data_IF_706803817211
#
_entry.id   IF_706803817211
#
_cell.length_a   1.000
_cell.length_b   1.000
_cell.length_c   1.000
_cell.angle_alpha   90.00
_cell.angle_beta   90.00
_cell.angle_gamma   90.00
#
_symmetry.space_group_name_H-M   'P 1'
#
loop_
_entity.id
_entity.type
_entity.pdbx_description
1 polymer ?
#
# COMPACT_ATOMS: atom_id res chain seq x y z
N UNK A 1 -14.32 23.29 -2.53
CA UNK A 1 -13.30 22.64 -1.93
C UNK A 1 -12.23 22.75 -2.48
N UNK A 2 -11.07 23.59 -1.88
CA UNK A 2 -9.29 23.36 -2.14
C UNK A 2 -8.93 22.19 -1.81
N UNK A 3 -8.02 21.41 -2.74
CA UNK A 3 -6.71 20.44 -2.42
C UNK A 3 -6.12 20.95 -1.05
N UNK A 4 -6.14 20.61 0.04
CA UNK A 4 -5.19 20.65 1.25
C UNK A 4 -3.87 20.62 0.86
N UNK A 5 -3.43 19.81 0.00
CA UNK A 5 -1.73 19.34 -0.45
C UNK A 5 -1.30 21.14 -1.15
N UNK A 6 -2.18 21.65 -1.84
CA UNK A 6 -1.92 22.63 -3.07
C UNK A 6 -2.74 23.79 -1.93
N UNK A 7 -3.76 23.99 -1.96
CA UNK A 7 -4.24 25.35 -0.94
C UNK A 7 -4.11 25.74 0.49
N UNK A 8 -4.20 24.74 0.69
CA UNK A 8 -3.70 25.00 2.53
C UNK A 8 -2.29 25.59 2.63
N UNK A 9 -1.85 26.77 3.65
CA UNK A 9 -1.09 27.85 4.15
C UNK A 9 -0.74 27.54 5.75
N UNK A 10 0.26 27.94 6.18
CA UNK A 10 0.62 27.99 7.90
C UNK A 10 0.66 29.13 8.33
N UNK A 11 -0.35 30.09 7.79
CA UNK A 11 0.07 31.73 8.77
C UNK A 11 0.95 31.90 9.76
N UNK A 12 1.96 32.79 10.19
CA UNK A 12 2.73 32.81 11.25
C UNK A 12 3.70 32.01 11.73
N UNK A 13 3.71 30.58 11.33
CA UNK A 13 4.11 29.53 11.34
C UNK A 13 5.89 29.99 10.71
N UNK A 14 7.24 30.06 11.54
CA UNK A 14 8.64 30.33 10.29
C UNK A 14 8.92 28.95 10.11
N UNK A 15 9.23 29.46 9.43
CA UNK A 15 9.62 28.02 7.94
C UNK A 15 8.85 27.51 6.69
N UNK A 16 7.20 27.91 7.06
CA UNK A 16 6.06 27.28 6.83
C UNK A 16 5.72 28.44 5.50
N UNK A 17 6.54 29.33 5.13
CA UNK A 17 6.20 30.79 4.41
C UNK A 17 6.28 30.07 2.87
N UNK A 18 5.26 30.00 1.62
CA UNK A 18 5.56 29.89 0.93
C UNK A 18 6.42 30.65 -0.16
N UNK A 19 6.85 29.25 -1.03
CA UNK A 19 7.58 29.86 -2.19
C UNK A 19 6.81 30.71 -3.38
N UNK A 20 7.29 31.87 -3.44
CA UNK A 20 5.89 32.30 -4.22
C UNK A 20 6.53 32.01 -5.90
N UNK A 21 7.66 31.34 -5.91
CA UNK A 21 8.08 30.67 -7.43
C UNK A 21 7.13 29.39 -8.04
N UNK A 22 6.44 29.04 -7.15
CA UNK A 22 5.27 28.18 -7.59
C UNK A 22 4.03 28.30 -7.59
N UNK A 23 2.94 28.03 -8.45
CA UNK A 23 1.88 28.09 -8.84
C UNK A 23 1.11 28.27 -7.93
N UNK A 24 1.53 26.93 -7.19
CA UNK A 24 0.83 26.43 -6.15
C UNK A 24 1.10 26.45 -4.67
N UNK A 25 0.38 26.24 -3.93
CA UNK A 25 0.29 26.65 -2.11
C UNK A 25 0.68 25.52 -1.69
N UNK A 26 0.53 25.45 -0.48
CA UNK A 26 0.11 23.75 0.48
C UNK A 26 1.45 23.00 0.85
N UNK A 27 0.73 21.94 1.11
CA UNK A 27 2.20 20.52 1.37
C UNK A 27 3.25 20.69 0.08
N UNK A 28 2.65 20.26 -0.99
CA UNK A 28 3.11 20.29 -2.61
C UNK A 28 4.44 21.69 -2.36
N UNK A 29 3.65 23.01 -2.33
CA UNK A 29 4.85 23.99 -2.36
C UNK A 29 6.14 23.84 -1.56
N UNK A 30 5.57 23.74 0.13
CA UNK A 30 6.45 23.42 1.08
C UNK A 30 7.56 22.47 0.64
N UNK A 31 6.83 20.91 0.05
CA UNK A 31 8.07 19.83 -0.09
C UNK A 31 9.20 20.46 -1.28
N UNK A 32 8.55 20.99 -2.57
CA UNK A 32 9.37 21.28 -3.48
C UNK A 32 10.52 22.66 -3.27
N UNK A 33 9.58 23.82 -2.03
CA UNK A 33 11.04 24.52 -1.48
C UNK A 33 12.33 23.57 -0.98
N UNK A 34 11.42 22.71 0.31
CA UNK A 34 12.50 21.90 0.93
C UNK A 34 13.24 21.03 0.10
N UNK A 35 13.52 20.61 -1.80
CA UNK A 35 13.84 20.12 -2.53
C UNK A 35 14.78 21.11 -2.95
N UNK A 36 14.69 22.41 -2.80
CA UNK A 36 15.34 23.25 -3.35
C UNK A 36 16.83 23.56 -2.59
N UNK A 37 16.68 23.17 -0.79
CA UNK A 37 17.17 23.16 -0.13
C UNK A 37 18.38 21.74 -0.01
N UNK A 38 17.71 21.03 -0.40
CA UNK A 38 18.16 19.66 -0.50
C UNK A 38 18.00 18.71 -1.65
N UNK A 39 19.04 19.32 -2.75
CA UNK A 39 18.53 18.52 -4.11
C UNK A 39 18.93 17.32 -4.38
N UNK A 40 19.66 16.23 -3.31
CA UNK A 40 19.74 15.07 -3.81
C UNK A 40 18.09 14.25 -3.04
N UNK A 41 17.21 14.98 -2.05
CA UNK A 41 16.04 14.09 -1.88
C UNK A 41 15.54 14.13 -2.92
N UNK A 42 15.00 13.30 -3.04
CA UNK A 42 13.83 12.73 -4.15
C UNK A 42 12.43 12.28 -3.31
N UNK A 43 11.43 13.19 -4.07
CA UNK A 43 10.12 13.27 -3.41
C UNK A 43 8.88 12.37 -4.68
N UNK A 44 8.43 11.29 -4.45
CA UNK A 44 7.80 10.70 -5.02
C UNK A 44 5.81 11.07 -4.38
N UNK A 45 4.56 11.09 -5.04
CA UNK A 45 3.89 10.49 -4.62
C UNK A 45 2.72 9.60 -4.57
N UNK A 46 2.27 9.24 -3.14
CA UNK A 46 1.61 7.92 -3.08
C UNK A 46 0.62 7.55 -3.75
N UNK A 47 0.05 6.71 -4.32
CA UNK A 47 -1.35 6.69 -5.05
C UNK A 47 -1.95 5.43 -4.38
N UNK A 48 -3.35 5.54 -3.84
CA UNK A 48 -3.94 4.60 -3.37
C UNK A 48 -3.90 4.68 -1.88
N UNK A 49 -3.60 3.41 -1.08
CA UNK A 49 -4.13 2.84 0.07
C UNK A 49 -5.26 2.45 0.38
N UNK A 50 -4.98 2.29 1.54
CA UNK A 50 -5.94 1.20 2.50
C UNK A 50 -7.29 1.62 2.28
N UNK A 51 -7.52 2.80 2.17
CA UNK A 51 -9.06 4.00 1.86
C UNK A 51 -9.32 3.78 0.80
N UNK A 52 -7.93 3.97 -0.30
CA UNK A 52 -8.68 4.58 -1.38
C UNK A 52 -8.65 3.12 -2.30
N UNK A 53 -8.07 2.56 -2.40
CA UNK A 53 -8.15 1.07 -3.54
C UNK A 53 -9.07 0.93 -3.94
N UNK A 54 -10.34 0.95 -3.33
CA UNK A 54 -11.24 0.44 -4.25
C UNK A 54 -12.24 1.01 -4.79
N UNK A 55 -11.77 2.72 -4.07
CA UNK A 55 -13.35 3.68 -4.20
C UNK A 55 -12.53 4.96 -3.41
N UNK A 56 -13.73 5.66 -2.84
CA UNK A 56 -13.21 6.94 -1.68
C UNK A 56 -14.71 6.75 -0.72
N UNK A 57 -14.69 7.66 0.54
CA UNK A 57 -15.52 7.68 0.94
C UNK A 57 -15.83 9.62 0.69
N UNK A 58 -17.17 10.04 0.25
CA UNK A 58 -17.81 10.85 -0.11
C UNK A 58 -17.84 11.38 1.22
N UNK A 59 -18.25 12.97 1.00
CA UNK A 59 -18.37 13.71 2.64
C UNK A 59 -19.58 13.95 3.35
N UNK A 60 -20.41 13.04 2.79
CA UNK A 60 -21.16 12.11 3.95
C UNK A 60 -20.50 11.20 4.63
N UNK A 61 -19.30 10.81 4.46
CA UNK A 61 -18.95 9.11 5.10
C UNK A 61 -19.40 8.34 4.32
N UNK A 62 -20.36 7.97 3.29
CA UNK A 62 -20.64 6.93 2.40
C UNK A 62 -19.74 6.56 0.98
N UNK A 63 -19.43 4.81 1.15
CA UNK A 63 -17.89 4.45 0.73
C UNK A 63 -18.75 4.28 -0.79
N UNK A 64 -18.00 5.15 -1.76
CA UNK A 64 -18.20 4.92 -3.34
C UNK A 64 -17.21 4.12 -3.79
N UNK A 65 -17.63 2.93 -4.21
CA UNK A 65 -17.02 1.78 -4.48
C UNK A 65 -16.57 1.68 -6.06
N UNK A 66 -15.96 3.01 -6.33
CA UNK A 66 -15.85 3.10 -7.89
C UNK A 66 -14.46 3.95 -8.49
N UNK A 67 -13.94 4.11 -9.29
CA UNK A 67 -12.71 5.13 -9.43
C UNK A 67 -11.68 4.46 -8.42
N UNK A 68 -11.09 3.63 -7.67
CA UNK A 68 -10.45 3.22 -7.46
C UNK A 68 -9.61 1.73 -8.35
N UNK A 69 -8.09 1.57 -7.88
CA UNK A 69 -7.94 0.94 -8.80
C UNK A 69 -7.92 -0.48 -8.88
N UNK A 70 -9.06 -1.30 -8.17
CA UNK A 70 -10.05 -2.59 -8.71
C UNK A 70 -10.64 -2.15 -10.05
N UNK A 71 -11.30 -1.09 -10.46
CA UNK A 71 -12.34 -0.45 -11.17
C UNK A 71 -11.36 -0.20 -12.57
N UNK A 72 -10.44 0.44 -12.01
CA UNK A 72 -9.10 1.60 -13.03
C UNK A 72 -8.58 0.12 -13.60
N UNK A 73 -8.57 -0.75 -13.06
CA UNK A 73 -7.32 -1.47 -13.51
C UNK A 73 -8.14 -2.94 -14.51
N UNK A 74 -9.16 -3.64 -14.24
CA UNK A 74 -10.00 -4.40 -14.14
C UNK A 74 -11.42 -4.35 -14.35
N UNK A 75 -11.76 -4.70 -15.57
CA UNK A 75 -13.06 -4.92 -16.13
C UNK A 75 -13.84 -5.71 -14.97
N UNK A 76 -15.14 -5.94 -15.23
CA UNK A 76 -16.07 -6.69 -14.75
C UNK A 76 -16.35 -8.35 -15.03
N UNK A 77 -14.91 -8.46 -16.12
CA UNK A 77 -15.02 -10.06 -16.51
C UNK A 77 -14.03 -10.30 -15.96
N UNK A 78 -13.01 -9.53 -15.50
CA UNK A 78 -11.95 -10.24 -15.17
C UNK A 78 -10.66 -9.82 -16.15
N UNK A 79 -10.58 -9.29 -17.02
CA UNK A 79 -10.18 -8.58 -18.44
C UNK A 79 -9.31 -7.34 -18.19
N UNK A 80 -8.18 -6.67 -18.35
CA UNK A 80 -7.58 -5.89 -18.34
C UNK A 80 -8.01 -4.94 -18.83
N UNK A 81 -8.82 -3.58 -17.78
CA UNK A 81 -8.78 -2.58 -18.71
C UNK A 81 -8.00 -1.51 -19.02
N UNK A 82 -7.48 -1.71 -20.41
CA UNK A 82 -6.50 -1.15 -20.97
C UNK A 82 -6.64 0.91 -20.80
N UNK A 83 -8.02 1.13 -21.03
CA UNK A 83 -8.18 2.35 -21.34
C UNK A 83 -8.32 3.02 -20.15
N UNK A 84 -8.29 2.52 -18.84
CA UNK A 84 -8.45 3.15 -17.48
C UNK A 84 -6.53 3.17 -17.19
N UNK A 85 -6.20 1.50 -17.33
CA UNK A 85 -4.60 2.13 -16.76
C UNK A 85 -4.06 3.21 -18.04
N UNK A 86 -4.21 3.24 -19.33
CA UNK A 86 -3.72 4.26 -20.34
C UNK A 86 -4.16 5.68 -19.84
N UNK A 87 -5.05 6.21 -19.20
CA UNK A 87 -5.57 7.47 -18.89
C UNK A 87 -4.72 7.58 -17.37
N UNK A 88 -4.87 6.60 -16.19
CA UNK A 88 -4.16 6.74 -15.46
C UNK A 88 -2.27 7.07 -14.85
N UNK A 89 -2.08 6.46 -16.38
CA UNK A 89 -0.36 6.30 -16.39
C UNK A 89 -0.13 7.74 -16.63
N UNK A 90 -0.84 8.53 -17.45
CA UNK A 90 -0.91 9.91 -18.25
C UNK A 90 -1.52 10.49 -16.77
N UNK A 91 -2.41 10.31 -16.76
CA UNK A 91 -2.70 11.40 -15.02
C UNK A 91 -1.64 11.74 -14.50
N UNK A 92 -1.09 10.35 -14.24
CA UNK A 92 0.30 10.55 -12.78
C UNK A 92 1.43 11.50 -13.57
N UNK A 93 1.60 11.35 -14.75
CA UNK A 93 2.94 11.57 -15.09
C UNK A 93 2.31 12.78 -15.29
N UNK A 94 1.47 13.98 -15.76
CA UNK A 94 0.73 15.00 -15.80
C UNK A 94 1.03 15.49 -14.25
N UNK A 95 0.51 14.73 -13.71
CA UNK A 95 0.42 15.12 -11.94
C UNK A 95 2.47 15.43 -11.12
N UNK A 96 3.32 14.87 -11.72
CA UNK A 96 4.29 15.00 -10.83
C UNK A 96 5.18 16.31 -11.98
N UNK A 97 4.80 15.99 -13.18
CA UNK A 97 5.67 17.22 -13.91
C UNK A 97 4.80 18.76 -13.32
N UNK A 98 3.63 18.70 -13.15
CA UNK A 98 3.04 19.91 -12.30
C UNK A 98 3.63 20.12 -10.96
N UNK A 99 3.61 19.10 -10.02
CA UNK A 99 3.93 19.82 -8.85
C UNK A 99 5.05 19.18 -8.61
N UNK A 100 6.02 18.93 -9.33
CA UNK A 100 8.03 18.84 -8.71
C UNK A 100 8.30 17.49 -8.54
N UNK A 101 7.76 16.56 -8.45
CA UNK A 101 7.71 15.58 -7.66
C UNK A 101 8.61 14.40 -8.67
N UNK A 102 9.41 13.47 -7.87
CA UNK A 102 10.72 12.96 -8.67
C UNK A 102 9.85 11.29 -9.09
N UNK A 103 8.50 11.15 -9.03
CA UNK A 103 8.16 9.83 -9.41
C UNK A 103 6.80 9.51 -8.56
N UNK A 104 6.35 7.89 -8.94
CA UNK A 104 5.13 7.45 -8.31
C UNK A 104 5.40 6.69 -7.65
N UNK A 105 4.70 6.35 -6.28
CA UNK A 105 4.51 4.81 -5.69
C UNK A 105 3.44 4.76 -5.86
N UNK A 106 3.02 3.33 -5.89
CA UNK A 106 1.75 3.15 -5.84
C UNK A 106 1.45 1.72 -4.38
N UNK A 107 0.63 2.52 -4.27
CA UNK A 107 0.09 1.61 -2.24
C UNK A 107 -1.46 0.72 -3.15
N UNK A 108 -1.52 -0.27 -3.88
CA UNK A 108 -2.05 -0.81 -4.29
C UNK A 108 -2.51 -1.95 -2.92
N UNK A 109 -3.96 -1.63 -2.43
CA UNK A 109 -4.06 -2.93 -1.63
C UNK A 109 -5.13 -4.00 -1.19
N UNK A 110 -5.36 -4.65 -2.05
CA UNK A 110 -3.80 -5.13 -3.26
C UNK A 110 -4.96 -6.09 -4.22
N UNK A 111 -3.64 -6.28 -5.64
CA UNK A 111 -4.05 -6.56 -6.96
C UNK A 111 -3.74 -8.20 -6.74
N UNK A 112 -4.62 -8.16 -5.60
CA UNK A 112 -4.35 -10.12 -5.20
C UNK A 112 -5.45 -11.15 -5.71
N UNK A 113 -4.98 -12.42 -6.40
CA UNK A 113 -5.78 -13.26 -6.44
C UNK A 113 -6.42 -13.66 -5.23
N UNK A 114 -5.74 -13.75 -3.86
CA UNK A 114 -6.57 -14.43 -3.06
C UNK A 114 -7.63 -13.55 -2.56
N UNK A 115 -8.63 -14.57 -2.71
CA UNK A 115 -10.14 -14.16 -1.38
C UNK A 115 -9.93 -13.33 -0.44
N UNK A 116 -10.81 -12.06 -0.26
CA UNK A 116 -10.76 -11.20 0.74
C UNK A 116 -9.82 -10.59 1.37
N UNK A 117 -8.96 -9.71 -0.18
CA UNK A 117 -7.89 -9.04 -0.01
C UNK A 117 -7.92 -7.93 -0.46
N UNK A 118 -7.22 -6.77 0.95
CA UNK A 118 -7.75 -5.70 0.94
C UNK A 118 -8.94 -4.83 1.72
N UNK A 119 -9.41 -4.04 1.69
CA UNK A 119 -10.54 -3.41 2.81
C UNK A 119 -11.86 -3.73 2.48
N UNK A 120 -12.15 -4.32 3.35
CA UNK A 120 -13.81 -5.47 3.94
C UNK A 120 -14.39 -4.35 2.80
N UNK A 121 -14.98 -3.05 2.77
CA UNK A 121 -15.82 -2.62 2.12
C UNK A 121 -15.68 -2.91 0.57
N UNK A 122 -14.44 -3.04 -0.02
CA UNK A 122 -14.21 -3.10 -1.39
C UNK A 122 -14.24 -4.94 -1.85
N UNK A 123 -14.34 -5.89 -1.00
CA UNK A 123 -14.00 -7.16 -0.92
C UNK A 123 -15.33 -8.13 -2.00
N UNK A 124 -16.87 -7.11 -2.27
CA UNK A 124 -17.64 -7.30 -3.60
C UNK A 124 -16.72 -6.87 -4.94
N UNK A 125 -16.28 -5.91 -4.72
CA UNK A 125 -15.51 -5.62 -6.07
C UNK A 125 -14.37 -6.20 -6.26
N UNK A 126 -13.26 -6.55 -5.62
CA UNK A 126 -12.36 -7.30 -5.04
C UNK A 126 -12.23 -8.54 -5.69
N UNK A 127 -13.05 -9.26 -4.78
CA UNK A 127 -13.77 -10.85 -5.18
C UNK A 127 -14.05 -11.46 -6.43
N UNK A 128 -14.73 -9.75 -7.05
CA UNK A 128 -15.25 -10.35 -8.04
C UNK A 128 -14.19 -10.54 -9.77
N UNK A 129 -13.02 -9.28 -9.24
CA UNK A 129 -12.33 -9.09 -10.29
C UNK A 129 -11.04 -10.15 -9.80
N UNK A 130 -10.94 -10.79 -8.96
CA UNK A 130 -9.57 -11.07 -8.12
C UNK A 130 -8.62 -12.53 -9.47
N UNK A 131 -9.65 -12.78 -10.50
CA UNK A 131 -8.83 -13.89 -11.15
C UNK A 131 -8.26 -12.71 -12.48
N UNK A 132 -8.36 -11.74 -12.67
CA UNK A 132 -7.92 -10.62 -13.89
C UNK A 132 -6.87 -9.60 -12.62
N UNK A 133 -6.66 -9.40 -11.45
CA UNK A 133 -6.10 -8.39 -10.83
C UNK A 133 -4.88 -8.26 -10.96
N UNK A 134 -3.60 -9.46 -10.77
CA UNK A 134 -2.48 -9.41 -10.92
C UNK A 134 -2.06 -9.21 -12.46
N UNK A 135 -3.20 -10.10 -13.47
CA UNK A 135 -2.56 -9.87 -15.12
C UNK A 135 -2.37 -8.19 -14.96
N UNK A 136 -3.76 -7.35 -14.62
CA UNK A 136 -4.10 -6.15 -14.69
C UNK A 136 -2.78 -5.18 -13.73
N UNK A 137 -2.59 -5.64 -12.66
CA UNK A 137 -1.79 -4.99 -12.06
C UNK A 137 -0.16 -5.04 -12.82
N UNK A 138 0.66 -5.83 -13.72
CA UNK A 138 1.55 -6.06 -13.81
C UNK A 138 1.38 -5.56 -15.45
N UNK A 139 0.17 -4.69 -16.54
CA UNK A 139 -0.27 -3.95 -16.95
C UNK A 139 0.19 -2.78 -16.98
N UNK A 140 -0.71 -2.32 -15.43
CA UNK A 140 -0.13 -1.04 -14.68
C UNK A 140 0.95 -0.63 -14.70
N UNK A 141 1.91 -1.51 -14.27
CA UNK A 141 3.07 -0.91 -13.50
C UNK A 141 4.45 -1.21 -15.21
N UNK A 142 3.49 -1.54 -15.95
CA UNK A 142 4.67 -1.81 -17.43
C UNK A 142 4.53 -0.43 -18.33
N UNK A 143 2.67 -0.05 -18.09
CA UNK A 143 2.15 1.33 -18.60
C UNK A 143 2.90 2.58 -17.93
N UNK A 144 2.81 2.15 -16.76
CA UNK A 144 3.81 3.43 -15.60
C UNK A 144 4.82 3.49 -16.15
N UNK A 145 5.85 2.87 -15.83
CA UNK A 145 6.89 3.04 -16.50
C UNK A 145 7.28 3.46 -17.67
N UNK A 146 6.81 3.04 -19.23
CA UNK A 146 6.78 3.43 -19.94
C UNK A 146 6.22 4.89 -20.20
N UNK A 147 5.52 5.70 -19.72
CA UNK A 147 5.17 6.75 -19.17
C UNK A 147 6.31 7.45 -18.92
N UNK A 148 6.46 6.65 -17.80
CA UNK A 148 7.36 7.77 -16.94
C UNK A 148 8.56 7.84 -17.49
N UNK A 149 9.29 6.63 -18.58
CA UNK A 149 10.55 6.88 -19.21
C UNK A 149 10.69 8.02 -20.28
N UNK A 150 9.13 8.19 -20.91
CA UNK A 150 9.10 9.14 -22.19
C UNK A 150 9.31 10.32 -21.49
N UNK A 151 8.85 10.79 -20.32
CA UNK A 151 8.64 11.85 -19.48
C UNK A 151 9.87 12.24 -19.42
N UNK A 152 10.71 11.10 -18.60
CA UNK A 152 11.83 11.35 -18.11
C UNK A 152 13.01 11.56 -19.36
N UNK A 153 13.05 11.09 -20.52
CA UNK A 153 13.69 11.79 -21.48
C UNK A 153 13.25 13.08 -22.35
N UNK A 154 12.59 13.45 -21.94
CA UNK A 154 11.75 14.68 -22.20
C UNK A 154 12.60 16.07 -21.46
N UNK A 155 12.78 15.30 -19.67
CA UNK A 155 12.76 16.14 -19.13
C UNK A 155 14.76 16.00 -18.67
N UNK A 156 15.53 15.19 -19.23
CA UNK A 156 16.81 14.80 -19.20
C UNK A 156 16.72 14.31 -17.57
N UNK A 157 16.03 12.87 -17.21
CA UNK A 157 16.49 12.40 -16.00
C UNK A 157 15.38 11.17 -15.98
N UNK A 158 15.47 10.44 -14.65
CA UNK A 158 15.04 9.49 -14.44
C UNK A 158 13.96 9.68 -13.51
N UNK A 159 12.56 9.34 -14.14
CA UNK A 159 11.36 9.28 -12.54
C UNK A 159 11.85 7.94 -12.38
N UNK A 160 11.19 7.93 -11.03
CA UNK A 160 11.21 6.72 -9.92
C UNK A 160 9.73 6.32 -9.88
N UNK A 161 9.74 4.61 -10.21
CA UNK A 161 8.54 3.96 -9.85
C UNK A 161 8.63 3.26 -8.89
N UNK A 162 7.69 3.39 -7.69
CA UNK A 162 8.04 2.17 -6.21
C UNK A 162 6.33 1.40 -6.32
N UNK A 163 6.84 0.89 -5.33
CA UNK A 163 4.97 0.04 -4.58
C UNK A 163 5.35 -0.23 -3.15
N UNK A 164 4.15 0.65 -2.72
CA UNK A 164 4.21 0.06 -1.24
C UNK A 164 3.32 -1.76 -1.14
N UNK A 165 3.86 -2.79 -0.83
CA UNK A 165 3.54 -4.14 -0.99
C UNK A 165 3.82 -4.45 0.68
N UNK A 166 2.31 -5.65 0.93
CA UNK A 166 2.52 -6.75 1.92
C UNK A 166 3.54 -7.16 2.08
N UNK A 167 3.49 -7.44 3.25
CA UNK A 167 4.37 -8.64 4.28
C UNK A 167 3.91 -10.06 3.97
N UNK A 168 2.48 -9.89 4.17
CA UNK A 168 1.84 -11.93 4.02
C UNK A 168 2.14 -12.39 2.99
N UNK A 169 2.83 -13.49 3.04
CA UNK A 169 2.88 -14.26 2.36
C UNK A 169 1.61 -14.97 1.94
N UNK A 170 0.64 -15.13 2.46
CA UNK A 170 -1.09 -14.94 1.70
C UNK A 170 -1.35 -13.83 0.85
N UNK A 171 -1.03 -12.79 0.90
CA UNK A 171 -1.58 -11.55 -0.13
C UNK A 171 -0.49 -11.78 -1.55
N UNK A 172 1.31 -12.42 -1.23
CA UNK A 172 2.07 -12.01 -2.16
C UNK A 172 1.85 -13.14 -3.10
N UNK A 173 1.29 -14.57 -2.50
CA UNK A 173 1.15 -15.55 -3.72
C UNK A 173 0.69 -14.62 -4.58
N UNK A 174 -0.82 -14.38 -4.32
CA UNK A 174 -2.11 -14.22 -4.74
C UNK A 174 -1.02 -12.92 -6.03
N UNK A 175 -0.58 -11.83 -5.41
CA UNK A 175 0.11 -11.08 -6.44
C UNK A 175 1.01 -10.99 -7.42
N UNK A 176 1.81 -12.49 -6.99
CA UNK A 176 3.03 -12.57 -8.05
C UNK A 176 3.61 -11.36 -8.45
N UNK A 177 4.01 -10.57 -7.46
CA UNK A 177 5.05 -9.48 -7.59
C UNK A 177 5.91 -9.59 -8.70
N UNK A 178 6.69 -10.63 -8.58
CA UNK A 178 8.20 -10.87 -9.54
C UNK A 178 7.88 -10.55 -10.42
N UNK A 179 7.17 -10.73 -10.96
CA UNK A 179 6.46 -10.40 -12.67
C UNK A 179 6.41 -8.83 -12.75
N UNK A 180 6.19 -7.74 -11.55
CA UNK A 180 6.49 -6.48 -11.77
C UNK A 180 7.19 -5.94 -11.84
N UNK A 181 8.44 -6.61 -10.95
CA UNK A 181 9.84 -5.60 -10.60
C UNK A 181 10.45 -5.48 -11.34
N UNK A 182 10.34 -6.25 -12.58
CA UNK A 182 11.52 -5.42 -13.76
C UNK A 182 11.07 -3.83 -14.06
N UNK A 183 9.68 -3.69 -13.50
CA UNK A 183 9.16 -1.93 -14.19
C UNK A 183 9.55 -0.87 -12.83
N UNK A 184 10.07 -1.79 -11.84
CA UNK A 184 10.20 -0.76 -10.14
C UNK A 184 11.68 -0.42 -10.17
N UNK A 185 11.66 1.17 -9.49
CA UNK A 185 13.21 1.06 -8.88
C UNK A 185 13.08 0.52 -7.21
N UNK A 186 12.61 0.70 -6.89
CA UNK A 186 12.50 -0.02 -5.39
C UNK A 186 10.81 -0.64 -5.16
N UNK A 187 10.75 -1.44 -3.79
CA UNK A 187 10.36 -2.31 -3.42
C UNK A 187 9.67 -1.68 -1.88
N UNK A 188 9.04 -0.96 -1.84
CA UNK A 188 8.91 -0.19 0.02
C UNK A 188 7.87 -1.66 0.39
N UNK A 189 8.51 -2.63 1.48
CA UNK A 189 7.23 -3.78 1.89
C UNK A 189 6.88 -2.69 3.13
N UNK A 190 5.55 -3.09 3.15
CA UNK A 190 4.66 -2.74 4.49
C UNK A 190 5.13 -3.68 5.94
N UNK A 191 6.38 -3.90 6.46
CA UNK A 191 6.44 -4.63 7.40
C UNK A 191 5.75 -4.91 8.35
N UNK A 192 4.84 -4.29 8.81
CA UNK A 192 3.80 -3.95 9.61
C UNK A 192 2.14 -4.44 9.72
N UNK A 193 1.78 -4.16 10.61
CA UNK A 193 0.11 -4.84 10.89
C UNK A 193 -0.09 -6.25 10.38
N UNK A 194 1.07 -6.67 10.96
CA UNK A 194 1.10 -8.27 10.72
C UNK A 194 -0.29 -8.95 11.58
N UNK A 195 -0.28 -8.78 12.81
CA UNK A 195 -1.38 -9.12 13.70
C UNK A 195 -2.18 -7.63 14.09
N UNK A 196 -3.31 -7.28 14.28
CA UNK A 196 -3.99 -6.40 15.14
C UNK A 196 -5.71 -6.77 15.23
N UNK A 197 -6.38 -5.92 15.77
CA UNK A 197 -7.64 -6.37 16.44
C UNK A 197 -8.89 -6.60 15.08
N UNK A 198 -8.00 -6.75 14.21
CA UNK A 198 -9.31 -7.91 12.85
C UNK A 198 -9.47 -9.34 13.17
N UNK A 199 -8.53 -9.61 13.73
CA UNK A 199 -8.28 -11.27 14.24
C UNK A 199 -8.08 -11.16 15.82
N UNK A 200 -8.43 -12.78 15.81
CA UNK A 200 -8.81 -13.12 17.77
C UNK A 200 -7.27 -13.91 18.35
N UNK A 201 -5.94 -13.64 17.09
CA UNK A 201 -4.89 -13.75 17.21
C UNK A 201 -3.87 -12.60 17.81
N UNK A 202 -3.40 -12.99 18.91
CA UNK A 202 -2.42 -11.95 19.71
C UNK A 202 -1.30 -11.86 18.89
N UNK A 203 -0.54 -11.01 18.60
CA UNK A 203 0.64 -11.34 17.47
C UNK A 203 1.54 -9.96 17.54
N UNK A 204 2.17 -9.90 17.57
CA UNK A 204 3.22 -8.62 16.63
C UNK A 204 3.03 -8.16 15.58
N UNK A 205 2.89 -6.60 15.60
CA UNK A 205 2.63 -6.03 14.56
C UNK A 205 3.59 -5.36 13.73
N UNK A 206 4.55 -6.06 13.75
CA UNK A 206 5.83 -5.79 12.79
C UNK A 206 7.18 -7.08 13.29
N UNK A 207 6.98 -8.56 13.63
CA UNK A 207 7.89 -9.71 13.83
C UNK A 207 8.72 -9.56 12.57
N UNK A 208 10.17 -9.62 13.07
CA UNK A 208 11.09 -9.45 12.42
C UNK A 208 11.60 -10.89 11.58
N UNK A 209 11.30 -11.91 12.26
CA UNK A 209 11.66 -13.23 12.24
C UNK A 209 10.13 -14.35 12.24
N UNK A 210 9.86 -15.24 11.84
CA UNK A 210 9.21 -16.40 12.77
C UNK A 210 9.82 -17.21 13.54
N UNK A 211 9.05 -17.72 14.69
CA UNK A 211 9.61 -18.53 15.61
C UNK A 211 8.88 -19.42 15.90
N UNK A 212 7.85 -19.34 15.04
CA UNK A 212 7.23 -21.23 14.72
C UNK A 212 5.93 -21.35 15.78
N UNK A 213 5.66 -20.12 16.37
CA UNK A 213 4.53 -19.87 17.60
C UNK A 213 3.38 -19.43 17.46
N UNK A 214 3.29 -18.68 16.34
CA UNK A 214 2.47 -17.81 15.58
C UNK A 214 1.26 -18.90 15.41
N UNK A 215 0.06 -18.36 16.98
CA UNK A 215 -0.79 -19.03 16.96
C UNK A 215 -2.21 -19.17 15.53
N UNK A 216 -2.34 -17.72 14.97
CA UNK A 216 -2.57 -17.70 13.93
C UNK A 216 -2.36 -18.80 12.53
N UNK A 217 -1.19 -19.01 12.54
CA UNK A 217 -0.32 -19.44 11.41
C UNK A 217 -0.72 -21.26 11.90
N UNK A 218 -0.20 -21.21 12.98
CA UNK A 218 -0.77 -22.96 13.79
C UNK A 218 -1.77 -22.88 13.10
N UNK A 219 -3.03 -21.95 13.91
CA UNK A 219 -4.64 -22.50 13.30
C UNK A 219 -5.05 -23.00 11.59
N UNK A 220 -3.88 -22.49 11.16
CA UNK A 220 -4.11 -22.47 9.50
C UNK A 220 -2.95 -23.57 8.62
N UNK A 221 -2.58 -24.34 9.66
CA UNK A 221 -1.53 -25.67 9.50
C UNK A 221 -0.57 -24.87 8.62
N UNK A 222 -0.08 -23.40 8.53
CA UNK A 222 1.53 -23.11 8.26
C UNK A 222 2.21 -23.74 8.72
N UNK A 223 2.74 -24.53 9.28
CA UNK A 223 3.56 -24.93 10.52
C UNK A 223 3.60 -26.98 10.35
N UNK A 224 2.97 -27.37 9.62
CA UNK A 224 2.45 -28.66 9.68
C UNK A 224 2.04 -29.22 8.26
N UNK A 225 1.67 -28.41 7.45
CA UNK A 225 1.51 -28.82 6.29
C UNK A 225 2.95 -28.56 5.32
N UNK A 226 3.22 -29.42 4.05
CA UNK A 226 4.88 -29.28 3.33
C UNK A 226 4.76 -28.26 2.67
N UNK A 227 3.14 -27.09 2.02
CA UNK A 227 3.17 -26.60 1.62
C UNK A 227 4.06 -25.15 1.71
N UNK A 228 3.99 -24.96 3.29
CA UNK A 228 4.64 -24.08 3.63
C UNK A 228 6.46 -24.38 4.49
N UNK A 229 6.77 -25.89 4.08
CA UNK A 229 7.51 -25.89 4.61
C UNK A 229 7.46 -25.96 6.11
N UNK A 230 6.78 -25.99 6.91
CA UNK A 230 7.24 -25.06 8.46
C UNK A 230 7.39 -23.74 8.46
N UNK A 231 7.22 -22.90 7.70
CA UNK A 231 7.86 -21.51 7.52
C UNK A 231 7.00 -20.93 8.09
N UNK A 232 6.70 -19.45 8.96
CA UNK A 232 5.53 -18.85 9.14
C UNK A 232 5.90 -17.91 8.01
N UNK A 233 5.21 -17.32 7.57
CA UNK A 233 5.35 -16.07 6.38
C UNK A 233 4.75 -14.57 7.07
N UNK A 234 4.13 -14.20 8.13
CA UNK A 234 3.37 -13.13 8.65
C UNK A 234 5.07 -12.59 9.43
N UNK A 235 6.01 -12.54 8.39
CA UNK A 235 7.32 -11.20 9.20
C UNK A 235 7.79 -11.18 7.89
N UNK A 236 9.08 -9.92 8.86
CA UNK A 236 10.21 -8.77 7.52
C UNK A 236 10.78 -10.00 7.02
N UNK A 237 11.48 -11.14 7.34
CA UNK A 237 12.82 -11.79 7.34
C UNK A 237 12.20 -12.82 5.61
N UNK A 238 10.78 -13.23 5.82
CA UNK A 238 9.81 -13.83 4.50
C UNK A 238 9.59 -13.31 3.53
N UNK A 239 9.06 -11.61 3.72
CA UNK A 239 9.06 -10.79 3.17
C UNK A 239 9.97 -10.28 1.79
N UNK A 240 10.90 -9.98 2.60
CA UNK A 240 12.52 -9.86 2.06
C UNK A 240 13.00 -10.90 1.26
N UNK A 241 12.86 -12.31 1.99
CA UNK A 241 13.55 -13.05 1.29
C UNK A 241 12.18 -13.51 -0.24
N UNK A 242 10.86 -13.32 0.08
CA UNK A 242 10.54 -13.75 -1.26
C UNK A 242 10.55 -12.13 -2.56
N UNK A 243 11.31 -10.92 -2.31
CA UNK A 243 11.64 -9.98 -2.94
C UNK A 243 13.39 -10.89 -3.11
N UNK A 244 14.08 -10.85 -2.79
CA UNK A 244 15.05 -11.27 -2.58
C UNK A 244 15.12 -12.16 -3.82
N UNK A 245 14.74 -13.04 -4.60
CA UNK A 245 14.30 -13.95 -5.78
C UNK A 245 14.57 -13.31 -6.69
N UNK A 246 13.99 -12.08 -6.45
CA UNK A 246 13.91 -11.14 -7.81
C UNK A 246 14.74 -9.83 -7.92
N UNK A 247 14.83 -9.43 -7.26
CA UNK A 247 15.20 -7.71 -6.34
C UNK A 247 16.54 -8.39 -5.80
N UNK A 248 17.19 -7.15 -6.33
CA UNK A 248 18.81 -6.41 -5.07
C UNK A 248 18.49 -6.06 -3.80
N UNK A 249 19.20 -6.55 -3.31
CA UNK A 249 19.39 -5.90 -1.46
C UNK A 249 18.58 -4.29 -1.48
N UNK A 250 19.46 -3.34 -2.30
CA UNK A 250 19.58 -2.18 -2.33
C UNK A 250 18.34 -2.27 -3.15
N UNK A 251 17.67 -2.43 -3.90
CA UNK A 251 16.20 -2.17 -3.98
C UNK A 251 14.57 -2.22 -3.61
N UNK A 252 15.45 -2.91 -2.14
CA UNK A 252 13.98 -3.08 -0.90
C UNK A 252 13.90 -2.65 -0.13
N UNK A 253 12.95 -1.57 0.52
CA UNK A 253 13.22 -0.92 2.33
C UNK A 253 12.43 -1.99 2.63
N UNK A 254 12.37 -1.91 4.06
CA UNK A 254 11.78 -2.55 5.46
C UNK A 254 10.92 -0.85 5.68
N UNK A 255 9.79 -1.15 6.20
CA UNK A 255 8.96 -0.63 6.03
C UNK A 255 8.67 -0.69 7.92
N UNK A 256 9.09 0.32 8.74
CA UNK A 256 9.09 0.17 10.56
C UNK A 256 7.85 1.01 10.83
N UNK A 257 6.87 0.56 11.56
CA UNK A 257 5.97 1.28 12.14
C UNK A 257 6.47 1.55 13.60
N UNK A 258 6.01 3.20 13.26
CA UNK A 258 5.92 4.21 14.62
C UNK A 258 4.05 4.29 15.21
N UNK A 259 3.83 3.36 15.49
CA UNK A 259 2.43 3.07 15.62
C UNK A 259 2.58 1.41 17.00
N UNK A 260 1.45 1.17 17.73
CA UNK A 260 1.06 -0.03 18.33
C UNK A 260 -0.34 -0.52 17.57
N UNK A 261 -0.56 -2.08 17.90
CA UNK A 261 -1.48 -2.49 17.76
C UNK A 261 -1.84 -2.86 19.15
N UNK A 262 -3.35 -2.91 20.16
CA UNK A 262 -3.17 -3.15 21.06
C UNK A 262 -4.64 -4.81 21.15
N UNK A 263 -4.25 -5.12 22.00
CA UNK A 263 -5.43 -6.02 22.42
C UNK A 263 -6.02 -5.80 23.56
N UNK A 264 -6.94 -6.35 23.67
CA UNK A 264 -7.47 -6.70 25.30
C UNK A 264 -8.80 -8.03 25.41
N UNK A 265 -9.16 -8.13 26.69
CA UNK A 265 -9.49 -9.25 27.78
C UNK A 265 -8.54 -10.48 26.70
N UNK A 266 -7.42 -10.49 27.08
CA UNK A 266 -6.48 -11.38 26.21
C UNK A 266 -6.59 -12.60 27.25
N UNK A 267 -7.00 -14.11 26.56
CA UNK A 267 -6.45 -15.44 27.35
C UNK A 267 -5.22 -16.07 26.87
N UNK A 268 -4.78 -17.00 27.90
CA UNK A 268 -4.06 -17.85 27.50
C UNK A 268 -2.21 -17.10 26.48
N UNK A 269 -1.51 -17.95 25.87
CA UNK A 269 -0.51 -17.47 25.57
C UNK A 269 0.54 -17.79 26.27
N UNK A 270 1.41 -16.65 26.54
CA UNK A 270 3.02 -16.15 27.03
C UNK A 270 2.82 -15.05 27.39
N UNK A 271 2.74 -14.83 28.67
CA UNK A 271 2.18 -12.97 29.11
C UNK A 271 1.77 -12.53 28.37
N UNK A 272 0.28 -12.91 27.60
CA UNK A 272 -0.73 -12.81 26.58
C UNK A 272 0.00 -13.04 24.77
N UNK A 273 0.89 -12.80 24.42
CA UNK A 273 1.47 -13.27 22.65
C UNK A 273 1.37 -14.47 22.89
N UNK A 274 0.75 -14.80 21.46
CA UNK A 274 0.19 -15.88 20.83
C UNK A 274 -1.36 -16.44 21.75
N UNK A 275 -1.73 -15.61 22.72
CA UNK A 275 -3.12 -15.70 23.20
C UNK A 275 -4.31 -15.68 22.37
N UNK A 276 -5.70 -15.20 22.97
CA UNK A 276 -6.57 -15.03 22.25
C UNK A 276 -7.19 -13.91 22.32
N UNK A 277 -8.11 -12.92 21.81
CA UNK A 277 -8.50 -11.62 22.35
C UNK A 277 -9.82 -11.53 21.48
N UNK A 278 -10.65 -11.08 22.02
CA UNK A 278 -11.90 -10.70 21.84
C UNK A 278 -12.04 -9.87 20.66
N UNK A 279 -13.19 -10.04 19.54
CA UNK A 279 -12.85 -9.22 18.47
C UNK A 279 -13.57 -8.04 18.97
N UNK A 280 -13.37 -6.97 18.43
CA UNK A 280 -13.73 -5.37 18.66
C UNK A 280 -15.29 -5.60 18.39
N UNK A 281 -16.37 -5.19 19.47
CA UNK A 281 -17.75 -5.09 18.65
C UNK A 281 -18.21 -3.92 18.37
N UNK A 282 -17.93 -4.29 16.45
CA UNK A 282 -17.99 -2.77 15.40
C UNK A 282 -19.63 -2.11 16.14
N UNK A 283 -20.51 -3.03 16.68
CA UNK A 283 -21.80 -1.74 16.83
C UNK A 283 -21.37 -1.20 17.89
N UNK A 284 -20.38 -0.67 18.25
CA UNK A 284 -20.20 0.33 19.54
C UNK A 284 -19.40 1.55 18.70
N UNK A 285 -18.95 1.25 17.75
CA UNK A 285 -17.83 2.10 16.94
C UNK A 285 -18.39 2.81 15.82
N UNK A 286 -18.36 4.14 16.20
CA UNK A 286 -18.84 4.80 15.08
C UNK A 286 -18.18 4.60 13.23
N UNK A 287 -19.23 4.26 12.52
CA UNK A 287 -18.15 3.86 10.89
C UNK A 287 -17.26 5.20 10.42
N UNK A 288 -16.64 5.16 10.20
CA UNK A 288 -15.24 5.85 9.68
C UNK A 288 -14.40 6.52 10.81
N UNK A 289 -14.60 5.96 12.21
CA UNK A 289 -14.05 6.52 13.33
C UNK A 289 -12.34 6.04 13.42
N UNK A 290 -11.68 5.12 12.53
CA UNK A 290 -10.82 3.95 12.58
C UNK A 290 -10.62 3.24 14.02
N UNK A 291 -11.72 3.02 14.98
CA UNK A 291 -12.03 2.81 16.11
C UNK A 291 -12.69 1.50 16.28
N UNK A 292 -11.72 0.44 16.59
CA UNK A 292 -12.45 -1.22 16.23
C UNK A 292 -12.34 -1.66 14.97
N UNK A 293 -11.80 -0.88 14.03
CA UNK A 293 -11.94 -1.37 12.23
C UNK A 293 -11.48 -2.93 12.28
N UNK A 294 -11.98 -3.58 11.48
CA UNK A 294 -11.81 -4.89 11.32
C UNK A 294 -10.48 -5.27 10.87
#
# INVERSE_FOLDING_TARGET
AGNPATNMTWPGVTGAEMDPSFSYTGHFNLLNKFKKQHPDVKTLISVGGWAETGGYFGEDGTRVNSGGFYTMTTNADGSVNQAGIDAFAKSAVEFIETYGFDGVDIDYEYPSSMNDSGHPDDFPISNARRAGLNASYRVLMQKLREELDIAGEKAGKHYLLTIASPSSGYLLRGMETFQSVKYLDYVNIMSYDLHGAWNSHVGHNAALFDTGLDSELAQWGVYTTAEFEGIGYLNTDWAVRYFRGAVSAGRINIGIPYYTRGFKDVSGGTNGLWGQAALPDQSKCAKGTGVGEK
#
